data_IF_124552125670
#
_entry.id   IF_124552125670
#
_cell.length_a   1.000
_cell.length_b   1.000
_cell.length_c   1.000
_cell.angle_alpha   90.00
_cell.angle_beta   90.00
_cell.angle_gamma   90.00
#
_symmetry.space_group_name_H-M   'P 1'
#
loop_
_entity.id
_entity.type
_entity.pdbx_description
1 polymer ?
#
# COMPACT_ATOMS: atom_id res chain seq x y z
N UNK A 1 10.35 -5.95 -0.86
CA UNK A 1 9.53 -4.77 -0.94
C UNK A 1 7.94 -5.91 -1.59
N UNK A 2 7.19 -5.24 -1.14
CA UNK A 2 5.70 -6.37 -1.24
C UNK A 2 5.51 -6.03 -2.88
N UNK A 3 4.66 -5.10 -3.57
CA UNK A 3 4.84 -4.24 -5.10
C UNK A 3 5.73 -5.01 -6.02
N UNK A 4 7.52 -5.22 -5.33
CA UNK A 4 8.03 -5.51 -6.28
C UNK A 4 8.10 -7.21 -6.20
N UNK A 5 8.15 -8.05 -5.33
CA UNK A 5 7.61 -9.49 -5.19
C UNK A 5 6.76 -9.91 -6.58
N UNK A 6 5.24 -8.79 -6.28
CA UNK A 6 4.29 -9.26 -6.82
C UNK A 6 4.34 -8.77 -8.29
N UNK A 7 5.34 -7.87 -8.86
CA UNK A 7 5.36 -7.83 -10.19
C UNK A 7 6.41 -8.86 -10.78
N UNK A 8 7.79 -9.54 -9.46
CA UNK A 8 8.03 -10.67 -10.25
C UNK A 8 7.50 -11.54 -10.76
N UNK A 9 6.35 -11.95 -9.43
CA UNK A 9 5.59 -12.70 -9.86
C UNK A 9 4.37 -12.84 -11.28
N UNK A 10 4.08 -11.63 -11.40
CA UNK A 10 3.39 -11.36 -12.88
C UNK A 10 4.35 -11.27 -13.88
N UNK A 11 5.65 -11.24 -13.99
CA UNK A 11 7.11 -11.47 -15.11
C UNK A 11 6.89 -13.03 -15.26
N UNK A 12 6.71 -13.71 -14.14
CA UNK A 12 6.79 -14.97 -14.40
C UNK A 12 5.76 -15.94 -14.89
N UNK A 13 4.69 -14.66 -14.91
CA UNK A 13 3.32 -15.68 -15.93
C UNK A 13 2.85 -16.89 -15.47
N UNK A 14 2.58 -16.69 -14.32
CA UNK A 14 1.98 -18.47 -13.66
C UNK A 14 0.51 -18.83 -14.13
N UNK A 15 0.19 -20.25 -14.57
CA UNK A 15 -0.79 -20.53 -15.27
C UNK A 15 -1.74 -20.59 -14.23
N UNK A 16 -1.00 -21.15 -12.92
CA UNK A 16 -1.77 -21.62 -11.51
C UNK A 16 -1.15 -21.25 -10.65
N UNK A 17 -1.98 -20.47 -9.72
CA UNK A 17 -1.23 -20.26 -8.18
C UNK A 17 -1.94 -21.49 -7.23
N UNK A 18 -1.06 -21.74 -6.14
CA UNK A 18 -1.72 -22.72 -5.25
C UNK A 18 -1.23 -22.31 -4.01
N UNK A 19 -2.39 -21.05 -3.34
CA UNK A 19 -1.68 -20.21 -2.01
C UNK A 19 -1.87 -21.57 -0.85
N UNK A 20 -1.24 -21.05 0.34
CA UNK A 20 -1.06 -21.38 1.35
C UNK A 20 -2.94 -21.71 1.96
N UNK A 21 -3.51 -20.51 1.53
CA UNK A 21 -4.95 -20.28 1.91
C UNK A 21 -5.82 -20.28 0.85
N UNK A 22 -6.88 -20.58 0.80
CA UNK A 22 -7.83 -20.08 0.41
C UNK A 22 -7.91 -21.33 -1.15
N UNK A 23 -8.57 -20.90 -2.24
CA UNK A 23 -8.63 -22.03 -3.15
C UNK A 23 -7.34 -21.58 -4.56
N UNK A 24 -7.75 -22.88 -5.07
CA UNK A 24 -6.09 -22.68 -6.54
C UNK A 24 -6.81 -21.66 -7.05
N UNK A 25 -5.86 -20.90 -7.89
CA UNK A 25 -6.48 -19.71 -8.73
C UNK A 25 -5.82 -20.04 -10.34
N UNK A 26 -6.76 -20.21 -10.85
CA UNK A 26 -6.40 -20.46 -12.73
C UNK A 26 -6.52 -19.06 -13.19
N UNK A 27 -6.37 -18.15 -12.94
CA UNK A 27 -6.22 -16.50 -13.45
C UNK A 27 -5.06 -15.88 -12.82
N UNK A 28 -3.87 -16.24 -12.26
CA UNK A 28 -3.38 -15.73 -11.53
C UNK A 28 -2.84 -13.94 -12.43
N UNK A 29 -2.53 -13.79 -13.28
CA UNK A 29 -2.53 -12.37 -13.51
C UNK A 29 -3.58 -11.78 -12.98
N UNK A 30 -4.58 -11.99 -13.22
CA UNK A 30 -6.24 -11.31 -12.72
C UNK A 30 -6.13 -11.04 -11.40
N UNK A 31 -5.58 -12.16 -10.24
CA UNK A 31 -5.47 -12.05 -9.04
C UNK A 31 -4.73 -10.98 -8.52
N UNK A 32 -2.89 -10.86 -9.12
CA UNK A 32 -2.05 -10.11 -8.64
C UNK A 32 -2.16 -8.90 -9.15
N UNK A 33 -2.57 -8.48 -10.61
CA UNK A 33 -3.26 -6.92 -10.82
C UNK A 33 -4.19 -6.41 -9.87
N UNK A 34 -5.22 -7.31 -9.33
CA UNK A 34 -6.18 -6.99 -8.58
C UNK A 34 -5.89 -6.37 -6.95
N UNK A 35 -4.19 -7.24 -6.61
CA UNK A 35 -3.89 -6.78 -5.16
C UNK A 35 -3.05 -5.93 -5.48
N UNK A 36 -2.21 -5.56 -6.90
CA UNK A 36 -1.76 -4.20 -7.00
C UNK A 36 -2.94 -2.98 -7.08
N UNK A 37 -3.88 -2.89 -7.47
CA UNK A 37 -4.81 -2.30 -7.47
C UNK A 37 -5.59 -2.08 -6.13
N UNK A 38 -6.16 -3.09 -5.61
CA UNK A 38 -6.27 -2.87 -4.02
C UNK A 38 -5.55 -2.06 -3.15
N UNK A 39 -3.82 -2.49 -3.33
CA UNK A 39 -2.68 -1.50 -2.57
C UNK A 39 -2.62 -0.08 -3.16
N UNK A 40 -2.48 0.26 -3.96
CA UNK A 40 -2.33 1.42 -4.35
C UNK A 40 -3.63 2.27 -4.17
N UNK A 41 -4.83 1.86 -4.69
CA UNK A 41 -6.38 2.12 -4.54
C UNK A 41 -6.35 2.34 -2.29
N UNK A 42 -5.84 2.29 -1.86
CA UNK A 42 -5.43 1.96 -0.61
C UNK A 42 -4.19 3.15 0.03
N UNK A 43 -3.43 3.39 -0.73
CA UNK A 43 -2.45 4.33 -0.24
C UNK A 43 -2.94 5.69 -0.92
N UNK A 44 -3.57 5.71 -2.43
CA UNK A 44 -4.33 7.19 -2.24
C UNK A 44 -5.50 7.37 -1.53
N UNK A 45 -6.26 6.71 -1.20
CA UNK A 45 -6.98 7.07 -0.02
C UNK A 45 -6.83 7.49 1.38
N UNK A 46 -5.32 6.81 1.60
CA UNK A 46 -4.55 7.51 2.97
C UNK A 46 -3.73 8.56 2.30
N UNK A 47 -3.53 9.14 1.18
CA UNK A 47 -2.66 10.30 0.99
C UNK A 47 -3.44 11.13 0.59
N UNK A 48 -5.16 11.47 0.00
CA UNK A 48 -6.20 12.09 -0.03
C UNK A 48 -6.62 12.64 1.30
N UNK A 49 -7.02 11.82 2.25
CA UNK A 49 -7.22 12.41 3.88
C UNK A 49 -5.43 12.68 4.86
N UNK A 50 -4.60 12.44 4.19
CA UNK A 50 -3.34 12.89 4.96
C UNK A 50 -3.60 14.66 3.95
N UNK A 51 -3.65 15.13 2.67
CA UNK A 51 -4.08 16.11 1.90
C UNK A 51 -4.97 16.41 2.95
N UNK A 52 -6.27 16.41 2.97
CA UNK A 52 -7.30 16.86 3.60
C UNK A 52 -7.22 16.89 5.04
N UNK A 53 -6.28 17.54 5.44
CA UNK A 53 -5.44 18.04 7.12
C UNK A 53 -5.56 16.62 8.30
N UNK A 54 -5.41 15.62 7.74
CA UNK A 54 -5.03 14.64 8.83
C UNK A 54 -4.14 14.47 9.33
N UNK A 55 -3.98 14.82 10.59
CA UNK A 55 -2.57 14.70 11.40
C UNK A 55 -2.00 13.66 11.91
N UNK A 56 -2.70 12.99 12.38
CA UNK A 56 -2.21 12.12 13.78
C UNK A 56 -2.85 10.67 12.80
N UNK A 57 -2.00 9.85 13.09
CA UNK A 57 -2.22 8.37 12.93
C UNK A 57 -3.62 8.17 12.78
N UNK A 58 -4.07 8.38 14.29
CA UNK A 58 -5.54 8.17 14.31
C UNK A 58 -6.70 8.81 13.49
N UNK A 59 -6.47 10.04 13.10
CA UNK A 59 -7.14 10.86 12.40
C UNK A 59 -7.26 9.82 10.73
N UNK A 60 -6.27 9.52 10.22
CA UNK A 60 -6.12 8.55 9.46
C UNK A 60 -7.00 7.41 9.33
N UNK A 61 -7.27 6.61 10.61
CA UNK A 61 -7.52 5.79 10.40
C UNK A 61 -8.91 5.77 10.62
N UNK A 62 -9.42 6.41 11.33
CA UNK A 62 -11.46 7.30 11.76
C UNK A 62 -11.56 7.63 10.08
N UNK A 63 -11.10 8.37 9.04
CA UNK A 63 -11.36 8.73 7.97
C UNK A 63 -11.19 7.57 6.72
N UNK A 64 -10.36 6.74 6.99
CA UNK A 64 -9.94 5.76 6.16
C UNK A 64 -10.92 4.81 6.31
N UNK A 65 -11.04 4.24 7.81
CA UNK A 65 -12.06 2.98 8.02
C UNK A 65 -13.39 3.60 8.43
N UNK A 66 -13.67 4.37 8.55
CA UNK A 66 -15.04 5.04 8.79
C UNK A 66 -16.52 3.97 8.69
N UNK A 67 -16.15 3.20 7.49
CA UNK A 67 -17.31 2.22 6.96
C UNK A 67 -16.94 0.49 8.16
N UNK A 68 -15.52 0.81 8.91
CA UNK A 68 -15.27 -0.75 9.59
C UNK A 68 -15.97 -0.58 11.06
N UNK A 69 -16.17 -1.97 11.56
CA UNK A 69 -16.31 -1.35 13.16
C UNK A 69 -14.81 -1.27 13.75
N UNK A 70 -15.11 -0.31 14.81
CA UNK A 70 -13.87 0.77 15.50
C UNK A 70 -13.17 -1.05 15.94
N UNK A 71 -13.29 -1.85 16.82
CA UNK A 71 -12.84 -3.00 17.15
C UNK A 71 -11.80 -3.52 16.47
N UNK A 72 -11.80 -3.20 14.95
CA UNK A 72 -11.04 -3.54 13.74
C UNK A 72 -9.66 -1.87 13.70
N UNK A 73 -9.67 -0.95 14.14
CA UNK A 73 -9.26 0.12 13.68
C UNK A 73 -8.37 -0.20 14.37
N UNK A 74 -7.64 -1.21 15.32
CA UNK A 74 -6.11 -1.80 15.96
C UNK A 74 -5.53 -2.03 15.51
N UNK A 75 -6.05 -3.10 14.25
CA UNK A 75 -5.14 -3.86 13.43
C UNK A 75 -4.94 -3.65 12.25
N UNK A 76 -5.97 -2.31 11.95
CA UNK A 76 -5.97 -2.04 10.49
C UNK A 76 -5.02 -0.05 10.72
N UNK A 77 -4.71 -0.24 12.46
CA UNK A 77 -3.21 0.88 12.53
C UNK A 77 -2.49 0.53 11.64
N UNK A 78 -2.20 -0.82 11.83
CA UNK A 78 -0.42 -1.36 11.72
C UNK A 78 -0.40 -0.92 9.78
N UNK A 79 -1.76 -1.54 9.50
CA UNK A 79 -1.17 -1.41 8.16
C UNK A 79 -1.32 0.12 7.10
N UNK A 80 -2.04 0.87 8.24
CA UNK A 80 -1.97 2.27 7.57
C UNK A 80 -0.43 2.89 8.22
N UNK A 81 -0.10 2.66 8.94
CA UNK A 81 1.80 2.60 9.08
C UNK A 81 2.48 2.17 8.12
N UNK A 82 2.16 0.96 7.66
CA UNK A 82 2.74 0.58 6.59
C UNK A 82 2.82 0.88 4.87
N UNK A 83 1.60 1.29 4.80
CA UNK A 83 1.39 2.86 3.78
C UNK A 83 2.10 3.58 3.67
N UNK A 84 2.00 4.97 4.86
CA UNK A 84 2.50 5.99 5.22
C UNK A 84 3.86 5.35 4.69
N UNK A 85 4.80 4.72 5.58
CA UNK A 85 6.00 4.39 5.46
C UNK A 85 6.38 4.10 4.11
N UNK A 86 5.70 3.51 3.04
CA UNK A 86 6.21 3.16 1.90
C UNK A 86 5.89 4.26 1.01
N UNK A 87 4.48 5.52 1.10
CA UNK A 87 5.10 6.87 0.42
C UNK A 87 6.05 7.50 0.98
N UNK A 88 5.91 7.28 2.47
CA UNK A 88 7.00 8.25 2.76
C UNK A 88 8.48 7.60 2.42
N UNK A 89 8.95 6.66 1.73
CA UNK A 89 10.53 6.23 1.08
C UNK A 89 10.33 6.65 -0.42
N UNK A 90 8.72 6.70 -1.05
CA UNK A 90 8.63 7.48 -1.80
C UNK A 90 8.29 8.96 -2.55
N UNK A 91 8.87 9.77 -0.93
CA UNK A 91 8.92 11.00 -1.52
C UNK A 91 7.20 11.70 -1.20
N UNK A 92 6.40 11.02 -1.44
CA UNK A 92 5.22 11.04 -2.02
C UNK A 92 4.40 11.88 -0.74
N UNK A 93 4.90 12.19 0.45
CA UNK A 93 4.09 12.82 1.39
C UNK A 93 4.16 14.16 1.42
N UNK A 94 3.30 15.29 1.52
CA UNK A 94 3.67 16.77 1.91
C UNK A 94 4.95 17.11 2.33
N UNK A 95 5.66 17.81 1.92
CA UNK A 95 7.06 18.09 2.73
C UNK A 95 7.13 18.25 4.12
N UNK A 96 6.13 19.27 4.52
CA UNK A 96 5.76 19.47 5.98
C UNK A 96 5.38 18.35 6.96
N UNK A 97 4.81 16.92 6.24
CA UNK A 97 4.36 15.91 6.98
C UNK A 97 5.37 14.85 6.52
N UNK A 98 6.28 15.06 6.02
CA UNK A 98 7.48 14.26 5.50
C UNK A 98 8.44 13.34 6.75
N UNK A 99 8.39 14.46 8.06
CA UNK A 99 9.25 14.26 9.20
C UNK A 99 8.61 13.35 10.28
N UNK A 100 7.61 13.10 10.12
CA UNK A 100 6.99 12.16 11.06
C UNK A 100 6.95 10.81 11.07
N UNK A 101 6.93 10.38 9.89
CA UNK A 101 6.98 8.89 9.50
C UNK A 101 8.63 8.33 9.37
N UNK A 102 9.65 9.15 9.88
CA UNK A 102 10.84 8.91 9.94
C UNK A 102 11.31 8.75 11.77
N UNK A 103 10.94 8.27 12.54
CA UNK A 103 11.55 8.49 14.27
C UNK A 103 11.87 6.95 14.52
N UNK A 104 13.41 6.24 13.64
CA UNK A 104 13.65 5.74 14.46
C UNK A 104 15.52 5.33 13.91
N UNK A 105 15.69 5.80 12.49
CA UNK A 105 17.05 6.37 11.88
C UNK A 105 16.48 6.88 10.53
N UNK A 106 17.34 7.88 10.42
CA UNK A 106 17.61 9.30 9.74
C UNK A 106 18.42 8.80 8.39
N UNK A 107 17.45 8.32 7.02
CA UNK A 107 18.33 9.13 5.94
C UNK A 107 17.35 8.85 5.05
N UNK A 108 17.03 9.69 4.30
CA UNK A 108 16.06 9.78 2.94
C UNK A 108 16.90 9.56 1.75
N UNK A 109 16.14 7.88 0.89
CA UNK A 109 17.01 7.34 -0.13
C UNK A 109 16.16 7.99 -1.47
N UNK A 110 16.94 8.51 -2.21
CA UNK A 110 16.13 8.81 -3.54
C UNK A 110 15.52 8.25 -4.78
N UNK A 111 14.76 8.34 -4.87
CA UNK A 111 13.32 7.91 -5.93
C UNK A 111 13.94 7.36 -7.27
N UNK A 112 13.67 5.89 -7.30
CA UNK A 112 13.66 4.91 -8.11
C UNK A 112 12.19 4.68 -8.75
N UNK A 113 12.29 5.50 -9.77
CA UNK A 113 10.91 4.79 -10.91
C UNK A 113 10.89 3.58 -11.39
N UNK A 114 10.22 2.60 -11.07
CA UNK A 114 10.05 1.51 -12.28
C UNK A 114 8.85 1.38 -13.13
N UNK A 115 8.93 1.24 -14.21
CA UNK A 115 8.65 0.86 -15.49
C UNK A 115 7.92 -0.24 -14.68
N UNK A 116 6.19 -0.41 -15.09
CA UNK A 116 5.51 -1.31 -15.09
C UNK A 116 4.88 -1.81 -15.87
N UNK A 117 4.83 -3.35 -16.96
CA UNK A 117 3.81 -3.04 -17.31
C UNK A 117 2.64 -3.27 -17.22
N UNK A 118 1.72 -2.39 -17.83
CA UNK A 118 0.39 -1.95 -17.26
C UNK A 118 -0.52 -3.56 -17.36
N UNK A 119 -1.09 -3.48 -16.59
CA UNK A 119 -2.13 -3.98 -15.85
C UNK A 119 -3.52 -3.11 -16.60
N UNK A 120 -3.52 -3.37 -18.20
CA UNK A 120 -4.61 -3.14 -18.47
C UNK A 120 -5.39 -4.27 -18.48
N UNK A 121 -7.00 -3.45 -18.40
CA UNK A 121 -8.22 -4.93 -18.35
C UNK A 121 -7.86 -5.61 -19.95
#
# INVERSE_FOLDING_TARGET
>A
DYFQTTYRFLDLSPHVIIPMHGRINFWPKRMLCGYLKHRRDRELSILNVIEDGAETLFDIIVRTYSDVDVKLWLPASSNVRLHVDHLASQGKLPKEKQCVAFSAHGLCPPLQGSSSIPCND
#
